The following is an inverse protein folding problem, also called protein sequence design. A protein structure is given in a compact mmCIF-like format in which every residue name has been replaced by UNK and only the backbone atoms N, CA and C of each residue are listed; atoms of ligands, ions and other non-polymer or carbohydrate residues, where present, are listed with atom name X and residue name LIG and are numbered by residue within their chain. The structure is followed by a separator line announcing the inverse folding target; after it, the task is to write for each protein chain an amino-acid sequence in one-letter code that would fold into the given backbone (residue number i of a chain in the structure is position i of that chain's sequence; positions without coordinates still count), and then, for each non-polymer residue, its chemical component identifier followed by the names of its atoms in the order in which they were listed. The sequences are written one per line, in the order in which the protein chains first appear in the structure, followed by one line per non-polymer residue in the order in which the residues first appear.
data_IF_876738620460
#
_entry.id   IF_876738620460
#
_cell.length_a   1.000
_cell.length_b   1.000
_cell.length_c   1.000
_cell.angle_alpha   90.00
_cell.angle_beta   90.00
_cell.angle_gamma   90.00
#
_symmetry.space_group_name_H-M   'P 1'
#
loop_
_entity.id
_entity.type
_entity.pdbx_description
1 polymer ?
#
# COMPACT_ATOMS: atom_id res chain seq x y z
N UNK A 1 56.85 39.83 23.64
CA UNK A 1 55.95 38.73 23.89
C UNK A 1 54.75 39.00 22.91
N UNK A 2 54.54 38.40 21.88
CA UNK A 2 53.77 38.63 20.70
C UNK A 2 52.52 37.75 21.01
N UNK A 3 50.94 37.86 21.22
CA UNK A 3 50.42 37.00 21.06
C UNK A 3 49.68 36.57 20.24
N UNK A 4 49.72 35.60 19.60
CA UNK A 4 49.27 34.89 18.19
C UNK A 4 48.11 34.27 18.74
N UNK A 5 46.83 35.11 18.28
CA UNK A 5 45.43 34.90 18.96
C UNK A 5 44.92 33.81 16.97
N UNK A 6 45.11 32.64 18.10
CA UNK A 6 44.42 31.56 16.95
C UNK A 6 42.85 32.15 16.77
N UNK A 7 42.04 32.01 15.51
CA UNK A 7 41.03 32.19 14.88
C UNK A 7 40.71 31.07 14.78
N UNK A 8 39.95 30.03 15.77
CA UNK A 8 39.18 28.78 15.19
C UNK A 8 38.06 29.15 14.98
N UNK A 9 38.32 28.70 13.24
CA UNK A 9 37.36 28.85 12.20
C UNK A 9 36.66 28.02 12.62
N UNK A 10 35.47 27.63 13.57
CA UNK A 10 34.30 26.73 13.16
C UNK A 10 34.34 26.45 11.80
N UNK A 11 34.22 25.54 11.27
CA UNK A 11 33.50 25.01 10.25
C UNK A 11 32.38 24.57 10.12
N UNK A 12 31.79 25.31 9.77
CA UNK A 12 30.25 24.93 9.39
C UNK A 12 30.07 23.84 8.41
N UNK A 13 30.05 22.86 8.26
CA UNK A 13 30.17 22.08 7.29
C UNK A 13 28.34 21.88 6.84
N UNK A 14 28.59 23.03 5.71
CA UNK A 14 27.90 22.74 4.76
C UNK A 14 27.77 21.52 4.26
N UNK A 15 26.42 20.99 4.32
CA UNK A 15 26.55 19.46 4.25
C UNK A 15 26.15 19.90 2.57
N UNK A 16 26.85 19.53 1.27
CA UNK A 16 26.35 20.15 -0.10
C UNK A 16 25.43 18.81 -0.52
N UNK A 17 24.91 19.36 -1.15
CA UNK A 17 23.50 18.42 -1.59
C UNK A 17 24.15 17.60 -2.67
N UNK A 18 25.35 18.31 -3.55
CA UNK A 18 25.88 16.77 -4.16
C UNK A 18 26.44 15.99 -3.54
N UNK A 19 26.93 15.68 -2.04
CA UNK A 19 27.35 15.14 -1.07
C UNK A 19 26.13 13.98 -0.88
N UNK A 20 25.17 14.61 -0.21
CA UNK A 20 24.11 13.63 -0.20
C UNK A 20 23.96 13.09 -1.08
N UNK A 21 23.33 13.39 -2.29
CA UNK A 21 22.92 12.58 -3.92
C UNK A 21 24.15 11.33 -4.07
N UNK A 22 25.52 11.76 -3.55
CA UNK A 22 26.49 11.11 -4.34
C UNK A 22 26.87 9.70 -3.03
N UNK A 23 26.72 10.44 -2.17
CA UNK A 23 26.19 9.57 -0.88
C UNK A 23 25.29 8.23 -1.21
N UNK A 24 24.32 8.34 -1.43
CA UNK A 24 22.83 7.70 -2.17
C UNK A 24 22.96 6.69 -2.78
N UNK A 25 23.88 7.76 -4.24
CA UNK A 25 23.92 6.98 -5.11
C UNK A 25 25.42 5.74 -4.86
N UNK A 26 25.90 6.23 -4.16
CA UNK A 26 27.01 4.93 -3.73
C UNK A 26 26.67 4.29 -3.29
N UNK A 27 25.74 4.81 -2.27
CA UNK A 27 25.29 3.36 -1.21
C UNK A 27 23.90 2.64 -1.64
N UNK A 28 23.12 3.07 -2.98
CA UNK A 28 22.83 2.74 -3.76
C UNK A 28 22.99 1.14 -4.81
N UNK A 29 23.99 1.45 -5.28
CA UNK A 29 24.85 1.09 -6.16
C UNK A 29 25.82 0.44 -5.65
N UNK A 30 26.29 0.52 -4.07
CA UNK A 30 26.89 -0.62 -3.12
C UNK A 30 25.70 -1.78 -3.06
N UNK A 31 24.93 -1.22 -2.20
CA UNK A 31 23.43 -2.08 -2.32
C UNK A 31 23.12 -2.96 -3.53
N UNK A 32 22.60 -2.48 -4.52
CA UNK A 32 22.50 -3.24 -5.75
C UNK A 32 23.93 -4.50 -6.37
N UNK A 33 25.20 -4.59 -5.96
CA UNK A 33 26.30 -4.60 -6.11
C UNK A 33 26.23 -6.00 -5.23
N UNK A 34 25.88 -5.99 -3.61
CA UNK A 34 25.82 -6.63 -3.32
C UNK A 34 24.43 -7.63 -3.34
N UNK A 35 23.58 -7.08 -3.26
CA UNK A 35 22.49 -8.21 -3.74
C UNK A 35 21.87 -8.24 -4.75
N UNK A 36 22.60 -8.50 -6.04
CA UNK A 36 22.01 -7.95 -7.14
C UNK A 36 20.91 -9.45 -7.56
N UNK A 37 20.93 -10.41 -6.94
CA UNK A 37 19.54 -11.12 -7.29
C UNK A 37 18.50 -10.55 -6.85
N UNK A 38 18.45 -10.18 -5.43
CA UNK A 38 16.88 -9.19 -5.01
C UNK A 38 16.56 -7.77 -5.98
N UNK A 39 17.64 -7.45 -6.47
CA UNK A 39 17.78 -6.13 -6.91
C UNK A 39 17.29 -6.27 -8.83
N UNK A 40 18.02 -7.52 -9.16
CA UNK A 40 17.38 -7.66 -10.37
C UNK A 40 15.96 -8.22 -10.84
N UNK A 41 15.37 -9.06 -9.24
CA UNK A 41 14.15 -9.69 -9.42
C UNK A 41 13.33 -8.24 -9.10
N UNK A 42 13.14 -7.39 -8.43
CA UNK A 42 13.04 -5.84 -8.49
C UNK A 42 12.38 -5.16 -9.79
N UNK A 43 13.98 -5.23 -10.30
CA UNK A 43 13.98 -4.70 -11.70
C UNK A 43 12.80 -5.61 -13.02
N UNK A 44 12.90 -6.74 -12.15
CA UNK A 44 12.01 -7.68 -13.29
C UNK A 44 10.56 -7.70 -13.20
N UNK A 45 10.20 -7.51 -11.74
CA UNK A 45 9.06 -7.39 -10.90
C UNK A 45 8.73 -5.83 -11.61
N UNK A 46 9.34 -5.01 -11.75
CA UNK A 46 9.01 -3.78 -12.10
C UNK A 46 8.61 -3.57 -13.62
N UNK A 47 9.54 -4.29 -14.45
CA UNK A 47 9.19 -4.61 -16.08
C UNK A 47 7.50 -5.10 -15.98
N UNK A 48 7.62 -6.44 -15.40
CA UNK A 48 6.52 -7.44 -15.39
C UNK A 48 5.60 -6.62 -15.17
N UNK A 49 5.02 -5.82 -13.86
CA UNK A 49 4.52 -4.74 -13.56
C UNK A 49 4.15 -3.62 -14.69
N UNK A 50 5.03 -3.67 -15.62
CA UNK A 50 4.28 -2.18 -16.43
C UNK A 50 4.01 -2.99 -17.77
N UNK A 51 4.15 -3.73 -18.57
CA UNK A 51 4.64 -4.46 -19.73
C UNK A 51 3.78 -5.17 -19.90
N UNK A 52 3.18 -6.30 -18.84
CA UNK A 52 2.51 -7.83 -18.85
C UNK A 52 1.23 -7.58 -19.14
N UNK A 53 1.19 -7.80 -20.81
CA UNK A 53 -0.53 -7.41 -20.92
C UNK A 53 -1.36 -9.32 -20.92
N UNK A 54 -0.03 -10.12 -21.15
CA UNK A 54 -0.64 -11.27 -21.42
C UNK A 54 -0.84 -12.02 -22.81
N UNK A 55 -0.96 -12.75 -23.30
CA UNK A 55 -1.08 -13.97 -24.27
C UNK A 55 -2.73 -13.42 -25.03
N UNK A 56 -2.55 -12.71 -26.11
CA UNK A 56 -3.90 -12.41 -26.98
C UNK A 56 -4.53 -13.64 -27.13
N UNK A 57 -5.89 -13.76 -26.53
CA UNK A 57 -7.06 -14.65 -27.22
C UNK A 57 -7.16 -15.00 -28.71
N UNK A 58 -7.22 -16.08 -29.10
CA UNK A 58 -7.90 -15.91 -30.26
C UNK A 58 -9.58 -15.99 -30.18
N UNK A 59 -9.58 -15.33 -31.46
CA UNK A 59 -11.42 -15.30 -31.28
C UNK A 59 -12.01 -16.67 -31.20
N UNK A 60 -11.52 -17.51 -31.91
CA UNK A 60 -12.41 -18.95 -31.31
C UNK A 60 -12.25 -19.43 -29.68
N UNK A 61 -10.80 -19.25 -29.33
CA UNK A 61 -11.35 -19.60 -27.43
C UNK A 61 -12.42 -18.32 -26.83
N UNK A 62 -12.22 -17.11 -27.08
CA UNK A 62 -13.27 -16.41 -26.98
C UNK A 62 -14.75 -16.54 -27.09
N UNK A 63 -14.88 -16.76 -28.08
CA UNK A 63 -16.39 -17.64 -28.83
C UNK A 63 -16.66 -18.97 -27.43
N UNK A 64 -15.67 -19.72 -27.39
CA UNK A 64 -16.00 -20.96 -26.80
C UNK A 64 -16.09 -20.36 -24.67
N UNK A 65 -15.14 -19.66 -24.71
CA UNK A 65 -15.33 -19.03 -23.04
C UNK A 65 -16.74 -18.46 -23.35
N UNK A 66 -17.07 -17.34 -24.12
CA UNK A 66 -18.44 -16.93 -23.97
C UNK A 66 -19.58 -18.07 -23.85
N UNK A 67 -19.76 -18.72 -24.46
CA UNK A 67 -20.12 -20.03 -24.83
C UNK A 67 -20.68 -20.86 -23.68
N UNK A 68 -19.73 -20.91 -23.06
CA UNK A 68 -19.35 -21.72 -21.57
C UNK A 68 -20.32 -20.25 -20.59
N UNK A 69 -19.75 -19.44 -20.34
CA UNK A 69 -20.13 -18.66 -19.30
C UNK A 69 -21.70 -18.66 -19.77
N UNK A 70 -22.18 -18.67 -20.98
CA UNK A 70 -23.87 -18.16 -20.76
C UNK A 70 -24.68 -19.09 -20.35
N UNK A 71 -23.95 -20.48 -20.00
CA UNK A 71 -24.54 -21.34 -19.33
C UNK A 71 -25.04 -21.02 -17.83
N UNK A 72 -24.23 -19.82 -17.20
CA UNK A 72 -24.53 -19.64 -15.68
C UNK A 72 -26.01 -18.93 -15.63
N UNK A 73 -26.93 -19.05 -15.03
CA UNK A 73 -27.79 -18.50 -14.61
C UNK A 73 -27.62 -17.84 -13.19
N UNK A 74 -27.13 -16.41 -13.77
CA UNK A 74 -26.56 -15.17 -12.64
C UNK A 74 -28.26 -15.18 -12.06
N UNK A 75 -29.21 -15.66 -12.28
CA UNK A 75 -30.57 -14.69 -11.73
C UNK A 75 -30.84 -16.01 -10.27
N UNK A 76 -30.77 -17.54 -10.78
CA UNK A 76 -30.42 -18.50 -9.71
C UNK A 76 -29.20 -18.20 -8.60
N UNK A 77 -28.19 -17.86 -9.39
CA UNK A 77 -27.05 -17.50 -8.41
C UNK A 77 -27.66 -16.21 -6.89
N UNK A 78 -27.98 -15.22 -7.65
CA UNK A 78 -28.35 -14.33 -6.74
C UNK A 78 -29.97 -14.20 -6.08
N UNK A 79 -30.36 -14.90 -6.22
CA UNK A 79 -31.62 -15.64 -5.46
C UNK A 79 -31.18 -16.44 -4.49
N UNK A 80 -30.37 -17.20 -4.64
CA UNK A 80 -29.85 -17.99 -3.52
C UNK A 80 -29.02 -17.50 -2.45
N UNK A 81 -28.27 -16.07 -2.89
CA UNK A 81 -27.69 -15.41 -2.04
C UNK A 81 -28.81 -14.38 -1.38
N UNK A 82 -30.01 -14.03 -1.86
CA UNK A 82 -30.97 -13.13 -1.54
C UNK A 82 -31.32 -13.94 -0.38
N UNK A 83 -31.84 -15.22 -0.46
CA UNK A 83 -32.73 -16.13 0.76
C UNK A 83 -31.78 -16.49 1.81
N UNK A 84 -30.25 -16.40 1.31
CA UNK A 84 -29.40 -17.19 2.80
C UNK A 84 -29.09 -15.90 3.01
N UNK A 85 -29.25 -14.42 2.96
CA UNK A 85 -28.98 -13.20 3.43
C UNK A 85 -30.54 -12.72 4.33
N UNK A 86 -31.77 -13.06 4.08
CA UNK A 86 -32.66 -12.54 4.49
C UNK A 86 -33.09 -13.84 5.66
N UNK A 87 -32.30 -15.48 5.39
CA UNK A 87 -32.52 -16.02 6.40
C UNK A 87 -31.66 -15.59 8.04
N UNK A 88 -30.64 -15.61 6.93
CA UNK A 88 -29.46 -15.24 8.07
C UNK A 88 -30.12 -13.75 8.90
N UNK A 89 -30.80 -12.92 8.32
CA UNK A 89 -31.25 -11.91 8.51
C UNK A 89 -32.32 -12.40 9.98
N UNK A 90 -33.54 -13.11 9.37
CA UNK A 90 -34.29 -13.34 10.26
C UNK A 90 -33.70 -14.11 11.19
N UNK A 91 -33.08 -15.34 11.45
CA UNK A 91 -32.16 -15.79 12.92
C UNK A 91 -31.70 -14.53 13.77
N UNK A 92 -30.86 -13.79 12.78
CA UNK A 92 -30.17 -12.49 14.08
C UNK A 92 -31.26 -11.81 14.83
N UNK A 93 -32.33 -11.92 13.94
CA UNK A 93 -33.29 -10.88 14.58
C UNK A 93 -34.43 -11.43 16.10
N UNK A 94 -34.36 -12.86 15.96
CA UNK A 94 -34.97 -14.06 16.36
C UNK A 94 -33.97 -14.26 17.83
N UNK A 95 -32.67 -13.46 18.08
CA UNK A 95 -31.65 -14.37 18.83
C UNK A 95 -31.77 -13.35 19.82
N UNK A 96 -32.32 -13.70 21.18
CA UNK A 96 -32.01 -13.07 22.16
C UNK A 96 -30.38 -12.93 22.89
N UNK A 97 -30.39 -11.84 23.73
CA UNK A 97 -28.60 -11.56 24.30
C UNK A 97 -28.24 -12.81 25.07
N UNK A 98 -28.82 -13.89 25.55
CA UNK A 98 -28.60 -14.99 25.68
C UNK A 98 -28.99 -16.25 26.13
N UNK A 99 -30.32 -16.61 25.17
CA UNK A 99 -31.42 -17.60 24.74
C UNK A 99 -31.45 -17.73 23.02
N UNK A 100 -32.09 -18.77 23.24
CA UNK A 100 -32.63 -19.30 21.63
C UNK A 100 -33.82 -20.13 22.45
N UNK A 101 -34.95 -19.59 21.74
CA UNK A 101 -36.09 -20.24 21.48
C UNK A 101 -36.30 -21.41 20.41
N UNK A 102 -37.47 -22.07 20.75
CA UNK A 102 -37.76 -22.67 19.25
C UNK A 102 -37.91 -21.59 18.40
N UNK A 103 -38.77 -20.66 18.36
CA UNK A 103 -38.81 -19.88 17.39
C UNK A 103 -36.93 -19.32 16.67
N UNK A 104 -36.20 -19.18 17.41
CA UNK A 104 -34.79 -19.00 16.89
C UNK A 104 -34.28 -20.52 16.44
N UNK A 105 -34.87 -21.69 16.80
CA UNK A 105 -34.45 -23.05 16.15
C UNK A 105 -34.90 -23.37 15.10
N UNK A 106 -36.05 -22.75 14.78
CA UNK A 106 -36.81 -22.90 13.70
C UNK A 106 -35.84 -22.16 12.15
N UNK A 107 -35.73 -20.50 12.60
CA UNK A 107 -35.23 -19.85 12.16
C UNK A 107 -33.48 -20.08 11.65
N UNK A 108 -32.85 -20.76 12.60
CA UNK A 108 -31.44 -21.48 12.73
C UNK A 108 -31.57 -22.78 11.46
N UNK A 109 -32.50 -23.36 11.45
CA UNK A 109 -32.34 -24.53 10.51
C UNK A 109 -32.53 -23.84 9.42
N UNK A 110 -33.96 -23.07 9.10
CA UNK A 110 -34.02 -22.78 7.88
C UNK A 110 -32.29 -21.40 7.48
N UNK A 111 -32.01 -21.24 7.80
CA UNK A 111 -30.73 -20.20 7.89
C UNK A 111 -29.24 -21.04 7.41
N UNK A 112 -29.62 -22.81 7.87
CA UNK A 112 -28.54 -23.75 7.62
C UNK A 112 -28.99 -23.95 6.66
N UNK A 113 -30.14 -24.23 6.23
CA UNK A 113 -30.32 -24.91 4.96
C UNK A 113 -30.22 -24.69 3.55
N UNK A 114 -30.73 -22.89 3.67
CA UNK A 114 -30.53 -22.18 2.67
C UNK A 114 -28.93 -21.60 2.21
N UNK A 115 -28.00 -21.77 3.43
CA UNK A 115 -26.50 -21.52 3.38
C UNK A 115 -26.05 -22.64 2.70
N UNK A 116 -26.56 -24.03 2.61
CA UNK A 116 -26.02 -25.12 2.22
C UNK A 116 -26.50 -25.33 0.36
N UNK A 117 -27.85 -24.80 0.07
CA UNK A 117 -28.36 -24.50 -1.00
C UNK A 117 -27.46 -23.22 -1.82
N UNK A 118 -27.21 -22.26 -0.71
CA UNK A 118 -26.17 -21.34 -1.74
C UNK A 118 -24.85 -21.76 -2.07
N UNK A 119 -24.57 -22.63 -1.15
CA UNK A 119 -22.96 -23.68 -1.62
C UNK A 119 -22.96 -24.24 -2.59
N UNK A 120 -24.25 -25.26 -2.54
CA UNK A 120 -24.23 -26.03 -3.93
C UNK A 120 -24.20 -24.72 -4.91
N UNK A 121 -24.95 -24.13 -5.40
CA UNK A 121 -25.06 -23.04 -6.55
C UNK A 121 -23.86 -22.03 -6.54
N UNK A 122 -23.24 -22.12 -5.64
CA UNK A 122 -21.50 -21.30 -5.71
C UNK A 122 -20.65 -22.07 -6.12
N UNK A 123 -20.89 -23.79 -5.88
CA UNK A 123 -20.02 -24.81 -6.61
C UNK A 123 -20.07 -24.74 -8.09
N UNK A 124 -21.55 -25.18 -8.19
CA UNK A 124 -21.76 -25.03 -9.59
C UNK A 124 -21.26 -23.99 -10.54
N UNK A 125 -21.50 -22.93 -10.07
CA UNK A 125 -20.82 -21.90 -10.89
C UNK A 125 -19.58 -21.65 -10.86
N UNK A 126 -18.81 -22.04 -9.60
CA UNK A 126 -17.26 -22.35 -9.75
C UNK A 126 -16.71 -23.10 -10.97
N UNK A 127 -17.40 -24.32 -11.04
CA UNK A 127 -17.21 -25.17 -11.84
C UNK A 127 -17.01 -24.68 -12.87
N UNK A 128 -18.49 -24.12 -13.40
CA UNK A 128 -19.14 -23.49 -14.86
C UNK A 128 -17.70 -22.55 -15.30
N UNK A 129 -17.10 -21.38 -14.12
CA UNK A 129 -16.42 -20.67 -14.15
C UNK A 129 -14.97 -20.94 -14.65
N UNK A 130 -14.35 -22.23 -13.84
CA UNK A 130 -13.13 -22.91 -13.77
C UNK A 130 -13.24 -23.53 -15.12
N UNK A 131 -14.03 -23.96 -15.87
CA UNK A 131 -14.10 -24.91 -16.92
C UNK A 131 -14.16 -23.75 -18.28
N UNK A 132 -14.60 -22.69 -18.06
CA UNK A 132 -14.22 -21.55 -19.19
C UNK A 132 -12.97 -20.65 -18.99
N UNK A 133 -12.32 -20.58 -18.12
CA UNK A 133 -11.09 -20.31 -18.02
C UNK A 133 -10.07 -20.96 -17.98
N UNK A 134 -10.02 -22.71 -18.22
CA UNK A 134 -9.41 -23.54 -18.42
C UNK A 134 -9.35 -23.11 -20.21
N UNK A 135 -9.84 -22.46 -20.84
CA UNK A 135 -10.17 -22.49 -22.09
C UNK A 135 -8.79 -21.33 -22.85
N UNK A 136 -8.95 -20.18 -21.92
CA UNK A 136 -8.42 -19.33 -22.02
C UNK A 136 -6.62 -19.61 -21.28
N UNK A 137 -6.88 -20.03 -20.25
CA UNK A 137 -5.53 -20.30 -19.47
C UNK A 137 -4.80 -19.00 -18.71
N UNK A 138 -4.07 -19.16 -17.74
CA UNK A 138 -3.27 -18.07 -16.58
C UNK A 138 -2.60 -17.20 -17.30
N UNK A 139 -1.57 -17.35 -18.63
CA UNK A 139 -0.91 -16.32 -19.51
C UNK A 139 -1.90 -15.51 -20.14
N UNK A 140 -3.03 -15.92 -20.93
CA UNK A 140 -4.17 -14.81 -21.04
C UNK A 140 -4.27 -13.72 -20.77
N UNK A 141 -4.58 -12.68 -21.61
CA UNK A 141 -5.25 -11.75 -21.01
C UNK A 141 -5.95 -11.47 -20.25
N UNK A 142 -6.64 -12.41 -20.14
CA UNK A 142 -8.32 -12.49 -19.16
C UNK A 142 -7.61 -13.10 -17.83
N UNK A 143 -6.51 -14.13 -17.60
CA UNK A 143 -6.26 -13.96 -16.51
C UNK A 143 -4.78 -13.68 -15.84
N UNK A 144 -4.05 -12.54 -16.82
CA UNK A 144 -3.25 -11.86 -16.07
C UNK A 144 -4.22 -10.63 -16.10
N UNK A 145 -4.95 -9.97 -16.40
CA UNK A 145 -6.11 -9.03 -16.52
C UNK A 145 -6.40 -9.23 -14.69
N UNK A 146 -7.41 -10.34 -14.50
CA UNK A 146 -8.05 -10.77 -13.06
C UNK A 146 -7.32 -10.71 -11.73
N UNK A 147 -6.10 -11.47 -12.13
CA UNK A 147 -4.97 -11.33 -11.32
C UNK A 147 -4.33 -9.71 -10.81
N UNK A 148 -4.26 -8.76 -11.89
CA UNK A 148 -3.73 -7.61 -11.98
C UNK A 148 -5.49 -6.81 -10.64
N UNK A 149 -5.94 -7.10 -11.32
CA UNK A 149 -7.30 -6.46 -10.69
C UNK A 149 -7.32 -7.05 -9.18
N UNK A 150 -7.20 -8.16 -8.83
CA UNK A 150 -7.06 -8.91 -7.11
C UNK A 150 -5.86 -7.78 -6.91
N UNK A 151 -4.67 -7.74 -7.10
CA UNK A 151 -4.02 -6.85 -6.97
C UNK A 151 -4.20 -5.89 -6.22
N UNK A 152 -4.82 -4.74 -7.48
CA UNK A 152 -5.47 -3.09 -6.96
C UNK A 152 -6.50 -3.23 -6.14
N UNK A 153 -7.11 -4.48 -6.38
CA UNK A 153 -8.17 -4.41 -4.94
C UNK A 153 -7.44 -4.15 -4.04
N UNK A 154 -6.60 -4.98 -3.60
CA UNK A 154 -5.84 -5.54 -1.97
C UNK A 154 -5.21 -4.38 -1.58
N UNK A 155 -3.74 -4.11 -2.86
CA UNK A 155 -3.32 -2.84 -2.41
C UNK A 155 -4.63 -1.46 -2.16
N UNK A 156 -5.34 -1.04 -2.92
CA UNK A 156 -6.89 0.09 -2.40
C UNK A 156 -6.76 -0.46 -0.84
N UNK A 157 -7.66 -1.85 -0.35
CA UNK A 157 -7.78 -2.06 0.54
C UNK A 157 -6.56 -2.21 1.79
N UNK A 158 -5.44 -1.78 1.33
CA UNK A 158 -4.27 -1.96 2.08
C UNK A 158 -3.63 -0.10 2.53
N UNK A 159 -3.87 0.61 1.50
CA UNK A 159 -4.19 1.62 1.52
C UNK A 159 -4.85 2.27 2.30
N UNK A 160 -6.66 2.45 2.24
CA UNK A 160 -7.71 1.97 2.70
C UNK A 160 -7.64 2.11 4.38
N UNK A 161 -7.26 0.97 4.78
CA UNK A 161 -6.70 0.40 6.04
C UNK A 161 -5.65 1.23 6.44
N UNK A 162 -4.51 1.83 6.06
CA UNK A 162 -3.40 2.72 6.35
C UNK A 162 -3.93 3.88 6.55
N UNK A 163 -4.80 4.73 6.09
CA UNK A 163 -5.55 5.87 6.32
C UNK A 163 -7.03 5.93 6.93
N UNK A 164 -7.39 5.11 7.57
CA UNK A 164 -8.28 4.80 8.75
C UNK A 164 -7.62 4.47 9.86
N UNK A 165 -6.07 4.09 10.01
CA UNK A 165 -5.07 3.61 10.78
C UNK A 165 -4.64 5.37 11.49
N UNK A 166 -4.42 5.94 10.34
CA UNK A 166 -3.22 7.25 10.75
C UNK A 166 -4.42 8.10 10.95
N UNK A 167 -6.04 8.03 10.40
CA UNK A 167 -6.85 9.12 11.29
C UNK A 167 -7.38 9.08 12.59
N UNK A 168 -7.21 7.38 12.99
CA UNK A 168 -7.45 6.90 14.19
C UNK A 168 -5.94 7.74 15.22
N UNK A 169 -4.67 7.68 14.55
CA UNK A 169 -3.78 8.04 15.56
C UNK A 169 -3.58 9.72 15.25
N UNK A 170 -3.84 9.99 14.44
CA UNK A 170 -3.84 11.44 14.37
C UNK A 170 -5.30 12.10 15.46
N UNK A 171 -6.53 11.32 15.68
CA UNK A 171 -7.72 11.90 16.59
C UNK A 171 -6.80 11.53 18.19
N UNK A 172 -6.35 10.39 18.14
CA UNK A 172 -5.47 9.93 19.58
C UNK A 172 -4.60 11.35 19.93
N UNK A 173 -4.03 11.21 19.31
CA UNK A 173 -2.71 12.29 19.07
C UNK A 173 -3.02 13.67 19.46
N UNK A 174 -3.79 13.68 19.02
CA UNK A 174 -4.55 15.76 18.69
C UNK A 174 -5.20 15.94 20.50
N UNK A 175 -6.09 15.32 20.75
CA UNK A 175 -6.44 14.67 22.56
C UNK A 175 -5.63 14.52 23.27
N UNK A 176 -4.06 14.15 22.74
CA UNK A 176 -3.21 13.90 24.07
C UNK A 176 -2.38 15.33 23.89
N UNK A 177 -2.28 16.18 22.97
CA UNK A 177 -1.54 17.44 22.75
C UNK A 177 -2.37 18.06 23.35
N UNK A 178 -3.23 18.34 23.74
CA UNK A 178 -4.24 19.56 24.31
C UNK A 178 -3.74 19.98 25.72
N UNK A 179 -2.75 19.73 26.34
CA UNK A 179 -2.03 20.21 27.23
C UNK A 179 -0.74 20.05 27.75
N UNK A 180 0.21 20.22 26.38
CA UNK A 180 1.48 20.51 26.35
C UNK A 180 1.61 21.39 24.96
N UNK A 181 2.52 22.35 25.52
CA UNK A 181 3.22 23.31 24.73
C UNK A 181 4.09 22.21 23.91
N UNK A 182 3.84 21.47 23.05
CA UNK A 182 4.43 20.97 22.00
C UNK A 182 4.59 21.84 20.97
N UNK A 183 6.11 21.54 20.20
CA UNK A 183 5.99 22.78 18.72
C UNK A 183 5.14 22.09 17.72
N UNK A 184 4.38 22.67 16.82
CA UNK A 184 3.54 21.99 15.78
C UNK A 184 4.29 21.25 14.77
N UNK A 185 5.58 21.10 14.38
CA UNK A 185 6.43 20.72 13.93
C UNK A 185 7.41 19.38 14.38
N UNK A 186 7.02 19.34 15.79
CA UNK A 186 7.40 18.30 16.09
C UNK A 186 6.08 16.85 15.82
N UNK A 187 5.10 17.49 16.70
CA UNK A 187 3.52 16.92 16.34
C UNK A 187 3.41 16.36 14.53
N UNK A 188 3.42 17.58 13.84
CA UNK A 188 3.62 17.24 12.30
C UNK A 188 4.62 16.00 12.01
N UNK A 189 5.85 15.98 12.52
CA UNK A 189 6.92 14.90 12.33
C UNK A 189 6.31 13.60 12.95
N UNK A 190 5.88 13.48 14.16
CA UNK A 190 5.48 12.62 15.08
C UNK A 190 4.56 11.44 14.30
N UNK A 191 3.08 12.91 13.35
CA UNK A 191 2.13 12.20 13.41
C UNK A 191 2.46 11.45 11.26
N UNK A 192 3.45 12.59 10.90
CA UNK A 192 4.33 11.42 9.39
C UNK A 192 4.83 10.46 9.75
N UNK A 193 5.32 10.10 10.24
CA UNK A 193 6.24 8.51 11.00
C UNK A 193 5.44 7.82 11.10
N UNK A 194 4.46 8.32 11.97
CA UNK A 194 2.80 7.42 12.62
C UNK A 194 2.70 6.19 10.98
N UNK A 195 1.96 7.82 10.17
CA UNK A 195 1.15 7.56 9.06
C UNK A 195 2.38 6.51 8.41
N UNK A 196 4.07 6.88 8.22
CA UNK A 196 4.26 6.15 7.24
C UNK A 196 4.37 4.56 7.40
N UNK A 197 4.70 4.56 9.15
CA UNK A 197 3.94 2.74 9.37
C UNK A 197 3.24 2.54 9.70
N UNK A 198 2.30 3.00 9.77
CA UNK A 198 0.68 2.47 8.93
C UNK A 198 0.00 2.37 7.69
N UNK A 199 1.06 3.01 6.70
CA UNK A 199 0.89 2.84 5.60
C UNK A 199 1.65 1.07 5.03
N UNK A 200 3.05 1.10 5.50
CA UNK A 200 3.97 0.04 5.86
C UNK A 200 3.28 -1.28 6.22
N UNK A 201 2.20 -1.36 7.47
CA UNK A 201 1.71 -2.43 7.75
C UNK A 201 0.74 -2.60 6.33
N UNK A 202 -0.31 -1.63 6.54
CA UNK A 202 -1.64 -1.73 5.40
C UNK A 202 -0.73 -2.73 3.99
N UNK A 203 0.08 -1.93 3.86
CA UNK A 203 0.70 -2.66 2.18
C UNK A 203 1.34 -3.92 2.22
N UNK A 204 2.18 -4.20 3.34
CA UNK A 204 2.82 -5.58 3.16
C UNK A 204 1.03 -6.28 3.95
N UNK A 205 0.37 -6.12 4.31
CA UNK A 205 -1.03 -6.63 5.15
C UNK A 205 -1.56 -7.04 3.55
N UNK A 206 -1.69 -6.27 2.57
CA UNK A 206 -2.23 -6.18 1.23
C UNK A 206 -1.46 -7.50 0.50
N UNK A 207 -0.30 -7.00 0.63
CA UNK A 207 0.58 -8.52 -0.11
C UNK A 207 0.43 -9.55 0.38
N UNK A 208 0.23 -9.93 2.01
CA UNK A 208 0.08 -11.24 2.11
C UNK A 208 -1.39 -11.68 1.76
N UNK A 209 -2.48 -10.84 1.93
CA UNK A 209 -3.70 -11.31 1.24
C UNK A 209 -3.70 -11.35 -0.33
N UNK A 210 -2.97 -10.43 -1.14
CA UNK A 210 -2.54 -10.66 -2.21
C UNK A 210 -2.37 -12.41 -2.56
N UNK A 211 -0.98 -13.41 -1.86
CA UNK A 211 -0.25 -14.18 -1.79
C UNK A 211 -1.29 -15.15 -1.83
N UNK A 212 -2.35 -14.87 -0.77
CA UNK A 212 -3.16 -16.05 -0.51
C UNK A 212 -4.56 -16.16 -1.64
N UNK A 213 -4.98 -14.98 -1.85
CA UNK A 213 -6.11 -15.39 -2.65
C UNK A 213 -5.34 -15.51 -4.77
N UNK A 214 -4.33 -14.84 -4.88
CA UNK A 214 -3.98 -15.53 -6.43
C UNK A 214 -3.82 -16.26 -6.31
N UNK A 215 -3.17 -17.57 -5.39
CA UNK A 215 -3.15 -19.19 -5.59
C UNK A 215 -4.89 -19.65 -6.04
N UNK A 216 -5.70 -19.05 -5.51
CA UNK A 216 -6.52 -19.52 -5.72
C UNK A 216 -7.37 -19.00 -6.85
N UNK A 217 -7.38 -18.08 -7.81
CA UNK A 217 -7.36 -17.45 -9.11
C UNK A 217 -6.51 -18.21 -10.13
N UNK A 218 -5.31 -17.94 -9.92
CA UNK A 218 -4.51 -19.28 -10.62
C UNK A 218 -4.96 -20.97 -10.91
N UNK A 219 -5.35 -21.40 -9.65
CA UNK A 219 -6.08 -22.59 -9.26
C UNK A 219 -7.29 -22.57 -10.15
N UNK A 220 -8.04 -21.84 -10.32
CA UNK A 220 -9.26 -21.44 -11.04
C UNK A 220 -9.07 -21.88 -12.53
N UNK A 221 -7.75 -21.42 -13.03
CA UNK A 221 -7.54 -21.65 -14.71
C UNK A 221 -7.20 -23.05 -15.11
N UNK A 222 -7.24 -24.05 -14.12
CA UNK A 222 -6.72 -25.02 -14.42
C UNK A 222 -5.55 -25.57 -14.87
N UNK A 223 -4.14 -25.19 -14.42
CA UNK A 223 -2.90 -24.94 -14.92
C UNK A 223 -2.59 -26.32 -14.87
N UNK A 224 -0.92 -26.96 -15.56
CA UNK A 224 -0.68 -27.60 -15.12
C UNK A 224 0.70 -27.09 -13.72
N UNK A 225 0.46 -27.95 -12.43
CA UNK A 225 1.30 -27.50 -11.69
C UNK A 225 2.93 -26.77 -11.73
N UNK A 226 3.45 -27.19 -12.86
CA UNK A 226 4.69 -25.90 -13.25
C UNK A 226 4.43 -24.86 -13.75
N UNK A 227 3.31 -24.51 -14.59
CA UNK A 227 2.88 -23.45 -15.25
C UNK A 227 2.62 -22.31 -13.42
N UNK A 228 1.07 -23.13 -12.85
CA UNK A 228 0.93 -22.33 -11.77
C UNK A 228 1.40 -21.93 -11.16
N UNK A 229 2.62 -22.42 -10.70
CA UNK A 229 3.68 -22.56 -9.52
C UNK A 229 4.76 -21.13 -10.44
N UNK A 230 5.43 -21.27 -11.96
CA UNK A 230 5.92 -20.18 -12.63
C UNK A 230 5.07 -18.93 -12.38
N UNK A 231 3.76 -19.04 -13.15
CA UNK A 231 2.91 -17.98 -12.77
C UNK A 231 2.88 -16.91 -11.72
N UNK A 232 2.89 -17.81 -10.33
CA UNK A 232 2.71 -17.37 -9.32
C UNK A 232 3.59 -16.46 -8.31
N UNK A 233 4.98 -17.31 -9.09
CA UNK A 233 6.12 -16.76 -8.74
C UNK A 233 6.76 -15.53 -10.01
N UNK A 234 6.33 -15.06 -10.71
CA UNK A 234 5.88 -13.60 -11.45
C UNK A 234 4.88 -12.98 -10.85
N UNK A 235 4.01 -13.26 -10.90
CA UNK A 235 2.78 -12.22 -10.33
C UNK A 235 3.54 -11.62 -8.51
N UNK A 236 3.97 -12.54 -7.74
CA UNK A 236 4.46 -12.29 -6.54
C UNK A 236 5.58 -11.09 -6.55
N UNK A 237 6.69 -11.43 -7.66
CA UNK A 237 7.90 -10.77 -8.00
C UNK A 237 7.09 -9.22 -8.16
N UNK A 238 6.46 -9.32 -9.15
CA UNK A 238 5.78 -8.11 -10.05
C UNK A 238 5.04 -7.21 -8.60
N UNK A 239 4.05 -8.01 -8.02
CA UNK A 239 3.36 -7.13 -6.59
C UNK A 239 4.21 -6.67 -6.01
N UNK A 240 5.17 -7.37 -5.39
CA UNK A 240 6.54 -7.08 -4.06
C UNK A 240 6.98 -6.10 -4.65
N UNK A 241 7.12 -5.77 -5.87
CA UNK A 241 8.57 -4.41 -6.57
C UNK A 241 7.39 -3.76 -6.91
N UNK A 242 5.94 -3.57 -7.11
CA UNK A 242 5.23 -2.93 -7.02
C UNK A 242 5.18 -1.86 -5.59
N UNK A 243 4.90 -2.63 -4.79
CA UNK A 243 4.74 -2.66 -2.80
C UNK A 243 5.91 -1.71 -2.37
N UNK A 244 7.08 -2.23 -2.70
CA UNK A 244 8.65 -1.72 -2.45
C UNK A 244 8.71 -0.20 -2.99
N UNK A 245 8.27 -0.11 -4.45
CA UNK A 245 8.65 0.86 -5.15
C UNK A 245 7.46 2.15 -4.97
N UNK A 246 6.10 1.83 -4.17
CA UNK A 246 5.21 2.62 -3.81
C UNK A 246 5.81 3.44 -2.46
N UNK A 247 6.38 2.71 -1.23
CA UNK A 247 6.94 2.49 -0.54
C UNK A 247 8.39 3.42 -0.50
N UNK A 248 9.40 3.03 -0.92
CA UNK A 248 9.90 4.08 -1.20
C UNK A 248 10.17 5.44 -1.88
N UNK A 249 8.77 5.61 -2.81
CA UNK A 249 8.32 6.81 -3.05
C UNK A 249 7.91 7.40 -1.91
N UNK A 250 6.55 6.55 -1.14
CA UNK A 250 6.43 7.61 0.14
C UNK A 250 7.53 8.29 1.07
N UNK A 251 8.84 6.93 1.66
CA UNK A 251 10.02 7.58 2.40
C UNK A 251 10.36 8.59 2.15
N UNK A 252 10.81 8.72 0.37
CA UNK A 252 11.48 9.40 -0.45
C UNK A 252 10.82 11.45 -0.08
N UNK A 253 9.43 11.08 -0.25
CA UNK A 253 8.44 12.23 -0.17
C UNK A 253 8.78 12.73 1.27
N UNK A 254 8.47 11.91 1.84
CA UNK A 254 8.41 12.18 3.47
C UNK A 254 10.13 13.39 3.93
N UNK A 255 10.77 11.94 3.58
CA UNK A 255 12.36 13.14 3.61
C UNK A 255 12.76 14.12 3.17
N UNK A 256 12.06 14.53 2.07
CA UNK A 256 12.08 15.07 0.92
C UNK A 256 11.35 16.62 1.36
N UNK A 257 10.19 16.72 1.90
CA UNK A 257 9.63 17.25 2.52
C UNK A 257 10.24 18.16 4.40
N UNK A 258 10.49 16.95 4.32
CA UNK A 258 11.49 17.67 6.08
C UNK A 258 12.88 18.54 5.81
N UNK A 259 13.71 17.66 4.87
CA UNK A 259 14.67 18.47 4.27
C UNK A 259 14.20 19.54 3.99
N UNK A 260 13.27 19.64 2.96
CA UNK A 260 12.85 21.46 2.45
C UNK A 260 12.28 22.35 3.72
N UNK A 261 11.91 21.87 4.54
CA UNK A 261 11.21 22.53 5.65
C UNK A 261 12.78 23.11 6.56
N UNK A 262 13.47 21.94 6.92
CA UNK A 262 14.67 22.65 7.41
C UNK A 262 15.55 23.26 7.08
N UNK A 263 15.79 23.31 5.10
CA UNK A 263 16.55 24.32 4.52
C UNK A 263 15.95 26.19 5.17
N UNK A 264 14.35 25.74 4.56
CA UNK A 264 13.70 27.05 5.00
C UNK A 264 14.12 27.86 5.93
N UNK A 265 13.89 26.98 7.32
CA UNK A 265 13.71 27.19 8.74
C UNK A 265 15.05 27.66 9.30
N UNK A 266 16.27 27.23 8.18
CA UNK A 266 17.70 27.55 8.31
C UNK A 266 18.26 29.01 7.70
N UNK A 267 17.10 29.03 6.71
CA UNK A 267 17.25 30.27 5.54
C UNK A 267 16.94 31.21 6.02
N UNK A 268 15.65 31.03 6.71
CA UNK A 268 14.82 32.26 7.68
C UNK A 268 15.63 32.80 9.06
N UNK A 269 15.67 32.14 9.84
CA UNK A 269 16.72 32.20 11.12
C UNK A 269 18.29 32.93 10.48
N UNK A 270 18.65 32.82 9.27
CA UNK A 270 20.49 32.91 8.89
C UNK A 270 19.80 34.84 8.77
N UNK A 271 18.79 34.72 7.85
CA UNK A 271 18.39 36.42 7.26
C UNK A 271 17.79 37.16 8.70
N UNK A 272 17.18 36.62 9.79
CA UNK A 272 16.51 37.39 10.83
C UNK A 272 18.12 37.70 11.77
N UNK A 273 18.79 37.09 11.44
CA UNK A 273 20.37 37.13 12.30
C UNK A 273 20.79 38.26 11.80
N UNK A 274 21.04 38.49 10.27
CA UNK A 274 21.53 39.40 9.54
C UNK A 274 20.78 40.58 9.75
N UNK A 275 19.66 40.94 9.68
CA UNK A 275 18.29 41.84 9.70
C UNK A 275 18.94 41.75 11.73
N UNK A 276 18.54 41.30 12.53
CA UNK A 276 19.62 42.01 13.86
C UNK A 276 20.78 42.35 14.02
N UNK A 277 21.63 41.99 13.60
CA UNK A 277 23.35 42.54 13.47
C UNK A 277 23.21 43.82 12.80
N UNK A 278 22.27 43.64 11.30
CA UNK A 278 22.22 45.59 10.83
C UNK A 278 21.16 46.50 11.49
N UNK A 279 20.00 46.20 12.14
CA UNK A 279 19.71 46.79 13.33
C UNK A 279 20.26 47.33 14.52
N UNK A 280 21.40 46.18 15.14
CA UNK A 280 22.04 46.69 15.92
C UNK A 280 23.39 47.79 15.63
N UNK A 281 23.85 47.70 14.16
CA UNK A 281 24.70 48.34 13.83
C UNK A 281 23.90 49.43 13.46
N UNK A 282 23.03 49.88 12.71
CA UNK A 282 22.29 51.38 13.12
C UNK A 282 21.54 52.00 14.61
N UNK A 283 21.55 51.24 15.51
CA UNK A 283 20.87 51.18 16.91
C UNK A 283 22.53 51.89 17.52
N UNK A 284 23.18 51.18 17.18
CA UNK A 284 25.06 51.89 17.83
C UNK A 284 25.52 52.89 17.58
N UNK A 285 25.16 53.53 16.34
CA UNK A 285 25.11 54.83 15.68
C UNK A 285 26.76 54.52 15.44
N UNK A 286 26.50 54.57 13.64
CA UNK A 286 27.79 55.31 12.81
C UNK A 286 28.30 56.31 13.74
N UNK A 287 28.82 56.69 14.50
CA UNK A 287 29.81 57.56 15.02
C UNK A 287 31.06 56.69 14.57
N UNK A 288 31.65 57.28 12.76
CA UNK A 288 32.96 57.25 12.80
C UNK A 288 34.16 57.80 13.58
N UNK A 289 34.75 57.26 14.51
CA UNK A 289 36.06 57.24 15.02
C UNK A 289 37.32 57.99 13.30
N UNK A 290 36.84 59.48 13.04
CA UNK A 290 37.95 59.62 13.17
C UNK A 290 39.14 60.20 13.95
N UNK A 291 39.67 59.93 13.94
CA UNK A 291 41.11 60.73 14.52
C UNK A 291 41.15 62.19 15.02
#
# INVERSE_FOLDING_TARGET
MSGHRRHSGTAETQLSVDDVSTALIRHGVAFAKRHYVMTSAYIVGVVIMLFAGGFAVSMEQEQKYERILSQIDLKRMHRAQVAAQNAEYNYRESKGWFSCDNHCMANYEEYQLNLARLAEVEKEFAEIQSEAKSVVGVFSEYGVQEVRDLFWSQFAGGKDFAKRSSWWDLIFMSIGSMGRDESLMEFALRFLMNMLMNFTIGLVGALIGFYWFVWGIITSYQPSVLIAFVFFMLASIAATSCVVSFLLGLYSAAAGSVYVAAKIASNSARLQDQQRRQQEYLRSGGRPHYE
#
